data_IF_418222505081
#
_entry.id   IF_418222505081
#
_cell.length_a   1.000
_cell.length_b   1.000
_cell.length_c   1.000
_cell.angle_alpha   90.00
_cell.angle_beta   90.00
_cell.angle_gamma   90.00
#
_symmetry.space_group_name_H-M   'P 1'
#
loop_
_entity.id
_entity.type
_entity.pdbx_description
1 polymer ?
#
# COMPACT_ATOMS: atom_id res chain seq x y z
N UNK A 1 11.41 -24.28 -13.84
CA UNK A 1 12.97 -24.13 -14.14
C UNK A 1 13.60 -22.83 -13.63
N UNK A 2 14.67 -23.09 -12.50
CA UNK A 2 14.94 -21.89 -11.83
C UNK A 2 15.94 -21.59 -12.49
N UNK A 3 15.36 -19.98 -12.72
CA UNK A 3 16.27 -18.88 -13.66
C UNK A 3 17.19 -18.26 -12.50
N UNK A 4 18.63 -18.89 -12.66
CA UNK A 4 19.29 -18.39 -11.29
C UNK A 4 19.96 -16.93 -12.31
N UNK A 5 19.45 -16.28 -11.93
CA UNK A 5 19.84 -14.61 -12.49
C UNK A 5 21.81 -14.49 -12.03
N UNK A 6 23.06 -14.86 -13.30
CA UNK A 6 24.19 -14.89 -12.64
C UNK A 6 24.18 -13.13 -13.54
N UNK A 7 24.27 -11.95 -12.42
CA UNK A 7 24.37 -10.86 -13.05
C UNK A 7 26.17 -10.56 -13.16
N UNK A 8 26.46 -10.00 -14.06
CA UNK A 8 27.99 -9.43 -14.23
C UNK A 8 28.19 -8.21 -14.38
N UNK A 9 29.16 -7.74 -13.29
CA UNK A 9 29.69 -6.30 -12.93
C UNK A 9 29.45 -5.63 -14.19
N UNK A 10 28.95 -4.97 -14.01
CA UNK A 10 29.69 -3.65 -14.99
C UNK A 10 29.69 -2.26 -14.04
N UNK A 11 30.67 -1.83 -14.93
CA UNK A 11 31.21 -0.24 -14.01
C UNK A 11 30.29 0.96 -13.86
N UNK A 12 30.79 1.60 -12.89
CA UNK A 12 29.65 3.16 -13.04
C UNK A 12 29.88 3.70 -14.55
N UNK A 13 28.73 4.51 -14.75
CA UNK A 13 28.73 5.87 -15.30
C UNK A 13 27.64 6.37 -15.52
N UNK A 14 27.33 7.43 -14.58
CA UNK A 14 26.76 8.62 -14.77
C UNK A 14 25.23 8.30 -14.78
N UNK A 15 25.17 7.87 -13.17
CA UNK A 15 23.48 8.09 -12.82
C UNK A 15 22.13 7.33 -13.76
N UNK A 16 22.46 6.99 -15.35
CA UNK A 16 21.28 6.39 -15.93
C UNK A 16 21.51 5.17 -15.79
N UNK A 17 20.26 4.47 -14.98
CA UNK A 17 20.55 2.78 -15.12
C UNK A 17 20.87 2.08 -16.63
N UNK A 18 21.92 0.86 -16.42
CA UNK A 18 22.19 0.34 -17.75
C UNK A 18 20.61 -0.37 -18.60
N UNK A 19 20.97 -0.53 -19.27
CA UNK A 19 19.90 -1.19 -20.40
C UNK A 19 19.75 -2.46 -20.31
N UNK A 20 20.85 -2.99 -19.66
CA UNK A 20 21.57 -4.58 -19.82
C UNK A 20 20.55 -4.91 -18.76
N UNK A 21 20.20 -3.87 -17.34
CA UNK A 21 19.28 -4.71 -16.24
C UNK A 21 17.95 -4.56 -16.98
N UNK A 22 17.46 -3.61 -17.56
CA UNK A 22 16.21 -3.42 -18.41
C UNK A 22 16.13 -5.06 -18.75
N UNK A 23 17.19 -5.37 -19.37
CA UNK A 23 17.17 -6.62 -20.30
C UNK A 23 16.66 -8.19 -19.80
N UNK A 24 17.53 -7.95 -18.56
CA UNK A 24 18.05 -8.48 -17.81
C UNK A 24 16.53 -9.31 -17.06
N UNK A 25 15.73 -8.42 -16.88
CA UNK A 25 14.49 -8.02 -15.65
C UNK A 25 13.11 -8.40 -16.82
N UNK A 26 13.48 -8.13 -18.22
CA UNK A 26 11.95 -8.25 -19.21
C UNK A 26 12.40 -9.24 -19.91
N UNK A 27 11.87 -9.87 -20.63
CA UNK A 27 12.13 -10.44 -21.92
C UNK A 27 11.43 -9.27 -23.66
N UNK A 28 10.54 -8.60 -22.75
CA UNK A 28 9.02 -7.42 -23.48
C UNK A 28 9.34 -6.23 -22.69
N UNK A 29 9.57 -5.41 -23.07
CA UNK A 29 9.24 -4.11 -22.25
C UNK A 29 8.18 -3.00 -23.02
N UNK A 30 7.48 -3.89 -24.00
CA UNK A 30 6.40 -2.99 -24.55
C UNK A 30 5.29 -2.43 -23.37
N UNK A 31 5.16 -3.51 -22.69
CA UNK A 31 4.01 -3.45 -21.54
C UNK A 31 4.45 -3.04 -20.16
N UNK A 32 5.38 -2.49 -19.88
CA UNK A 32 6.40 -1.93 -18.50
C UNK A 32 6.95 -0.43 -18.74
N UNK A 33 6.50 0.32 -17.64
CA UNK A 33 6.65 1.72 -17.57
C UNK A 33 7.97 1.55 -16.36
N UNK A 34 8.67 2.94 -16.93
CA UNK A 34 10.13 2.35 -15.80
C UNK A 34 10.03 4.16 -15.52
N UNK A 35 10.56 4.14 -14.09
CA UNK A 35 11.27 5.69 -13.76
C UNK A 35 12.89 5.27 -13.04
N UNK A 36 13.71 6.15 -13.24
CA UNK A 36 15.10 6.09 -12.53
C UNK A 36 15.17 7.42 -11.25
N UNK A 37 14.26 7.80 -11.06
CA UNK A 37 14.45 8.57 -10.66
C UNK A 37 13.27 8.39 -9.17
N UNK A 38 14.38 8.75 -8.22
CA UNK A 38 13.82 8.31 -6.51
C UNK A 38 13.94 9.56 -5.91
N UNK A 39 14.29 10.78 -6.52
CA UNK A 39 15.05 11.80 -5.70
C UNK A 39 13.84 12.86 -5.19
N UNK A 40 12.56 12.59 -5.84
CA UNK A 40 11.49 13.81 -5.61
C UNK A 40 10.78 13.29 -4.26
N UNK A 41 11.25 12.23 -3.68
CA UNK A 41 10.87 11.50 -2.32
C UNK A 41 12.06 12.49 -1.14
N UNK A 42 12.76 12.74 -1.40
CA UNK A 42 13.67 13.40 -0.16
C UNK A 42 13.09 15.15 0.38
N UNK A 43 11.99 14.83 0.45
CA UNK A 43 11.71 16.33 1.58
C UNK A 43 12.30 16.01 3.02
N UNK A 44 13.16 16.56 3.25
CA UNK A 44 13.97 16.28 4.08
C UNK A 44 13.34 17.13 5.76
N UNK A 45 12.48 18.08 5.94
CA UNK A 45 11.98 18.61 6.42
C UNK A 45 10.75 17.80 7.05
N UNK A 46 9.79 16.86 6.09
CA UNK A 46 9.12 16.06 6.71
C UNK A 46 9.07 14.68 5.82
N UNK A 47 9.04 13.41 6.72
CA UNK A 47 8.81 12.01 5.69
C UNK A 47 7.17 12.22 4.84
N UNK A 48 7.09 13.36 3.98
CA UNK A 48 5.54 13.64 3.43
C UNK A 48 5.85 12.83 1.81
N UNK A 49 5.45 11.85 1.54
CA UNK A 49 5.39 11.62 -0.10
C UNK A 49 4.72 12.61 -0.58
N UNK A 50 5.97 13.63 -1.37
CA UNK A 50 5.29 14.82 -1.84
C UNK A 50 4.49 14.70 -3.17
N UNK A 51 4.47 13.74 -3.79
CA UNK A 51 3.30 13.70 -4.60
C UNK A 51 2.67 11.74 -4.54
N UNK A 52 1.67 11.49 -3.91
CA UNK A 52 0.98 10.00 -4.05
C UNK A 52 0.96 10.02 -5.70
N UNK A 53 0.66 10.65 -6.44
CA UNK A 53 0.16 10.84 -8.11
C UNK A 53 1.62 10.24 -8.64
N UNK A 54 2.95 10.48 -8.11
CA UNK A 54 3.96 10.16 -8.73
C UNK A 54 4.24 8.14 -8.44
N UNK A 55 3.19 7.66 -8.08
CA UNK A 55 3.69 6.71 -7.16
C UNK A 55 3.58 5.34 -8.31
N UNK A 56 3.99 4.16 -7.70
CA UNK A 56 3.19 2.99 -8.93
C UNK A 56 2.20 2.00 -8.14
N UNK A 57 1.55 1.57 -9.20
CA UNK A 57 -0.29 1.22 -8.54
C UNK A 57 -0.21 -0.09 -9.15
N UNK A 58 -0.60 -1.13 -7.88
CA UNK A 58 -1.33 -2.24 -8.17
C UNK A 58 -2.87 -2.19 -7.79
N UNK A 59 -3.48 -2.78 -8.44
CA UNK A 59 -4.82 -3.16 -7.88
C UNK A 59 -6.05 -4.31 -8.61
N UNK A 60 -6.90 -4.57 -7.81
CA UNK A 60 -8.01 -6.01 -8.06
C UNK A 60 -8.95 -5.46 -8.25
N UNK A 61 -9.30 -3.92 -8.18
CA UNK A 61 -10.63 -3.52 -8.34
C UNK A 61 -11.42 -3.93 -6.68
N UNK A 62 -11.23 -4.30 -5.75
CA UNK A 62 -11.30 -4.53 -4.19
C UNK A 62 -10.30 -4.12 -3.11
N UNK A 63 -9.15 -4.40 -3.65
CA UNK A 63 -7.92 -4.06 -2.87
C UNK A 63 -6.47 -3.22 -3.97
N UNK A 64 -6.04 -2.43 -3.47
CA UNK A 64 -4.80 -1.90 -4.19
C UNK A 64 -4.06 -1.13 -3.72
N UNK A 65 -3.14 -0.50 -3.63
CA UNK A 65 -2.05 0.32 -3.72
C UNK A 65 -1.07 0.96 -4.29
N UNK A 66 -0.97 2.18 -3.92
CA UNK A 66 0.67 3.02 -4.26
C UNK A 66 1.98 3.02 -3.60
N UNK A 67 2.47 2.42 -4.53
CA UNK A 67 4.25 2.42 -3.74
C UNK A 67 4.99 3.50 -4.47
N UNK A 68 5.88 4.12 -3.43
CA UNK A 68 6.80 5.20 -3.74
C UNK A 68 7.78 5.21 -4.78
N UNK A 69 8.39 3.37 -4.27
CA UNK A 69 9.49 3.09 -4.66
C UNK A 69 10.88 3.47 -4.35
N UNK A 70 10.89 4.34 -2.85
CA UNK A 70 12.31 4.71 -2.58
C UNK A 70 13.15 3.35 -2.10
N UNK A 71 14.48 3.45 -2.33
CA UNK A 71 14.94 2.21 -2.27
C UNK A 71 15.29 2.07 -0.52
N UNK A 72 15.59 2.96 0.16
CA UNK A 72 15.65 2.73 1.60
C UNK A 72 14.43 3.14 2.76
N UNK A 73 13.98 3.82 2.11
CA UNK A 73 12.64 4.40 3.57
C UNK A 73 11.53 4.47 2.17
N UNK A 74 11.06 3.59 2.30
CA UNK A 74 9.82 3.14 1.37
C UNK A 74 8.35 3.40 2.19
N UNK A 75 7.77 4.21 1.04
CA UNK A 75 5.89 3.91 1.37
C UNK A 75 5.20 3.23 0.41
N UNK A 76 4.20 2.23 1.33
CA UNK A 76 2.77 1.91 0.65
C UNK A 76 1.69 2.66 1.10
N UNK A 77 0.92 2.75 -0.02
CA UNK A 77 -0.48 3.76 0.78
C UNK A 77 -1.41 2.75 -0.01
N UNK A 78 -2.29 1.92 0.90
CA UNK A 78 -3.22 0.63 0.48
C UNK A 78 -4.38 1.57 0.25
N UNK A 79 -5.71 1.18 -0.19
CA UNK A 79 -6.59 1.35 -0.94
C UNK A 79 -7.94 0.25 -0.93
N UNK A 80 -9.24 0.72 -0.37
CA UNK A 80 -10.05 -0.75 -0.68
C UNK A 80 -11.03 0.34 -0.90
N UNK A 81 -11.94 -0.02 -2.06
CA UNK A 81 -12.70 0.56 -2.63
C UNK A 81 -14.25 1.03 -1.79
N UNK A 82 -14.19 0.26 -0.41
CA UNK A 82 -15.22 0.43 0.21
C UNK A 82 -14.83 1.72 1.21
N UNK A 83 -13.30 2.17 0.49
CA UNK A 83 -13.06 3.16 1.94
C UNK A 83 -13.70 4.36 1.62
N UNK A 84 -15.35 4.86 1.94
CA UNK A 84 -15.79 5.95 1.82
C UNK A 84 -16.12 6.40 3.28
N UNK A 85 -15.71 7.75 3.27
CA UNK A 85 -15.55 8.59 4.82
C UNK A 85 -17.50 8.82 5.15
N UNK A 86 -18.09 8.47 6.06
CA UNK A 86 -19.21 8.50 6.76
C UNK A 86 -19.66 10.56 6.52
N UNK A 87 -21.10 10.70 5.83
CA UNK A 87 -21.09 12.08 6.03
C UNK A 87 -21.80 12.04 7.51
N UNK A 88 -22.17 13.60 7.44
CA UNK A 88 -22.73 13.91 8.76
C UNK A 88 -24.45 14.02 8.38
N UNK A 89 -24.78 14.46 7.12
CA UNK A 89 -26.07 13.99 6.85
C UNK A 89 -26.59 13.18 6.05
N UNK A 90 -27.91 12.21 6.09
CA UNK A 90 -28.58 11.83 4.57
C UNK A 90 -28.23 12.25 3.38
N UNK A 91 -27.49 11.11 2.71
CA UNK A 91 -27.77 11.47 1.34
C UNK A 91 -29.07 11.54 0.75
N UNK A 92 -29.46 12.87 0.28
CA UNK A 92 -30.75 13.30 -0.11
C UNK A 92 -30.17 13.24 -1.63
N UNK A 93 -30.95 12.58 -2.71
CA UNK A 93 -30.97 12.84 -4.17
C UNK A 93 -31.30 13.94 -4.74
N UNK A 94 -30.37 14.89 -5.25
CA UNK A 94 -30.97 16.60 -5.38
C UNK A 94 -31.99 16.36 -6.46
N UNK A 95 -32.28 17.06 -6.50
CA UNK A 95 -33.83 17.00 -7.97
C UNK A 95 -33.16 17.77 -8.35
N UNK A 96 -32.22 17.01 -9.60
CA UNK A 96 -31.72 17.39 -10.64
C UNK A 96 -32.62 17.51 -12.02
N UNK A 97 -34.25 17.03 -11.90
CA UNK A 97 -34.91 17.29 -12.82
C UNK A 97 -35.00 18.79 -13.57
N UNK A 98 -35.08 19.40 -12.95
CA UNK A 98 -35.43 21.28 -13.17
C UNK A 98 -34.11 21.36 -13.98
N UNK A 99 -33.25 20.94 -13.48
CA UNK A 99 -31.83 21.80 -13.70
C UNK A 99 -31.07 20.95 -15.37
N UNK A 100 -32.16 19.71 -15.60
CA UNK A 100 -31.41 18.66 -16.38
C UNK A 100 -31.39 19.30 -18.16
N UNK A 101 -32.40 20.20 -17.76
CA UNK A 101 -32.63 21.15 -19.45
C UNK A 101 -31.54 22.27 -19.86
N UNK A 102 -31.53 22.96 -18.66
CA UNK A 102 -29.74 23.74 -18.44
C UNK A 102 -28.46 23.24 -18.79
N UNK A 103 -28.81 22.04 -18.09
CA UNK A 103 -27.35 21.19 -18.12
C UNK A 103 -27.41 21.09 -19.58
N UNK A 104 -28.11 20.20 -20.14
CA UNK A 104 -27.99 20.18 -21.80
C UNK A 104 -27.91 21.43 -22.61
N UNK A 105 -28.35 22.07 -22.53
CA UNK A 105 -28.42 23.26 -23.35
C UNK A 105 -26.20 23.98 -22.85
N UNK A 106 -25.78 23.56 -22.04
CA UNK A 106 -24.77 23.88 -21.48
C UNK A 106 -23.97 23.13 -22.31
N UNK A 107 -23.97 21.86 -22.27
CA UNK A 107 -23.11 20.71 -23.18
C UNK A 107 -23.58 21.10 -24.25
N UNK A 108 -24.64 21.64 -24.92
CA UNK A 108 -24.79 21.71 -26.75
C UNK A 108 -23.96 22.75 -26.52
N UNK A 109 -24.01 24.02 -25.57
CA UNK A 109 -23.03 25.22 -26.25
C UNK A 109 -21.67 25.33 -25.95
N UNK A 110 -21.26 23.77 -25.67
CA UNK A 110 -19.58 23.31 -25.32
C UNK A 110 -19.20 24.18 -23.97
N UNK A 111 -20.38 24.77 -23.16
CA UNK A 111 -19.72 24.80 -22.01
C UNK A 111 -19.17 24.18 -20.85
N UNK A 112 -18.10 24.29 -20.32
CA UNK A 112 -17.59 22.98 -19.29
C UNK A 112 -19.15 22.79 -17.79
N UNK A 113 -19.56 21.86 -17.89
CA UNK A 113 -20.58 21.81 -16.73
C UNK A 113 -19.80 20.57 -15.38
N UNK A 114 -18.83 21.27 -15.01
CA UNK A 114 -17.91 20.87 -14.13
C UNK A 114 -18.18 21.65 -12.99
N UNK A 115 -18.03 22.77 -13.23
CA UNK A 115 -18.38 23.52 -12.07
C UNK A 115 -20.57 24.20 -11.88
N UNK A 116 -21.09 22.70 -11.27
CA UNK A 116 -22.20 22.72 -11.16
C UNK A 116 -21.93 22.46 -9.29
N UNK A 117 -21.73 23.33 -8.98
CA UNK A 117 -21.78 23.88 -7.32
C UNK A 117 -22.53 23.04 -6.28
N UNK A 118 -23.54 22.76 -7.20
CA UNK A 118 -24.79 21.92 -6.53
C UNK A 118 -24.54 20.37 -6.37
N UNK A 119 -23.56 19.90 -6.61
CA UNK A 119 -23.58 18.33 -6.28
C UNK A 119 -22.49 18.29 -5.51
N UNK A 120 -22.32 18.29 -4.07
CA UNK A 120 -21.57 18.47 -3.06
C UNK A 120 -20.83 17.11 -3.39
N UNK A 121 -19.20 17.22 -3.19
CA UNK A 121 -18.98 15.63 -3.11
C UNK A 121 -19.78 14.73 -2.41
N UNK A 122 -20.38 13.70 -3.21
CA UNK A 122 -21.06 13.01 -2.44
C UNK A 122 -20.38 11.51 -1.49
N UNK A 123 -19.07 11.59 -2.09
CA UNK A 123 -18.18 10.49 -1.89
C UNK A 123 -16.65 10.47 -1.46
N UNK A 124 -16.54 10.97 -0.25
CA UNK A 124 -15.02 10.94 -0.07
C UNK A 124 -14.59 9.95 0.10
N UNK A 125 -13.70 9.25 -0.52
CA UNK A 125 -12.33 8.17 -0.75
C UNK A 125 -11.29 8.54 0.05
N UNK A 126 -11.19 7.56 0.72
CA UNK A 126 -10.11 7.89 1.78
C UNK A 126 -9.21 6.40 1.49
N UNK A 127 -7.80 6.45 1.86
CA UNK A 127 -6.69 5.68 1.78
C UNK A 127 -6.84 4.64 3.09
N UNK A 128 -6.45 3.41 3.25
CA UNK A 128 -6.57 2.42 4.47
C UNK A 128 -5.50 3.25 5.23
N UNK A 129 -3.88 3.33 5.07
CA UNK A 129 -2.90 3.76 5.95
C UNK A 129 -1.63 3.53 4.93
N UNK A 130 -0.59 4.15 5.32
CA UNK A 130 0.92 3.91 5.13
C UNK A 130 1.74 3.31 5.93
N UNK A 131 2.25 1.99 5.23
CA UNK A 131 3.32 1.24 5.42
C UNK A 131 4.59 1.97 5.17
N UNK A 132 5.35 1.87 6.05
CA UNK A 132 6.62 2.26 5.79
C UNK A 132 7.55 1.22 5.70
N UNK A 133 8.47 0.58 5.37
CA UNK A 133 9.60 0.39 4.89
C UNK A 133 10.65 0.87 5.50
N UNK A 134 11.60 0.53 6.25
CA UNK A 134 12.99 1.24 6.47
C UNK A 134 13.59 0.83 6.72
N UNK A 135 15.13 0.92 5.54
CA UNK A 135 16.37 -0.04 5.66
C UNK A 135 17.55 1.09 6.01
N UNK A 136 18.50 0.55 6.37
CA UNK A 136 19.88 1.37 7.05
C UNK A 136 20.16 1.94 5.34
N UNK A 137 20.27 3.27 5.34
CA UNK A 137 20.50 3.75 4.24
C UNK A 137 21.98 3.69 4.14
N UNK A 138 22.16 3.77 2.53
CA UNK A 138 23.73 3.91 1.38
C UNK A 138 23.11 4.15 0.57
N UNK A 139 24.26 4.23 -0.84
CA UNK A 139 24.26 5.24 -1.71
C UNK A 139 23.65 4.00 -2.34
N UNK A 140 22.26 4.31 -3.31
CA UNK A 140 21.75 3.52 -4.05
C UNK A 140 22.28 4.10 -5.49
N UNK A 141 22.52 3.22 -6.52
CA UNK A 141 23.01 3.29 -8.08
C UNK A 141 22.36 2.16 -8.23
N UNK A 142 22.14 2.92 -10.07
CA UNK A 142 21.84 1.76 -11.27
C UNK A 142 19.79 1.86 -10.79
N UNK A 143 19.28 2.91 -10.16
CA UNK A 143 18.23 2.53 -9.32
C UNK A 143 16.77 2.72 -10.72
N UNK A 144 15.46 1.63 -10.69
CA UNK A 144 15.12 1.73 -11.45
C UNK A 144 13.70 1.39 -10.46
N UNK A 145 12.41 1.87 -10.38
CA UNK A 145 11.31 1.61 -10.39
C UNK A 145 10.27 1.30 -11.48
N UNK A 146 9.12 0.47 -11.50
CA UNK A 146 8.59 -0.53 -13.08
C UNK A 146 7.34 -0.51 -12.14
N UNK A 147 6.46 -0.30 -13.22
CA UNK A 147 5.03 -0.94 -13.17
C UNK A 147 5.22 -1.66 -14.64
N UNK A 148 4.80 -3.31 -14.32
CA UNK A 148 4.87 -4.50 -15.33
C UNK A 148 3.34 -4.55 -15.44
N UNK A 149 2.59 -3.92 -16.55
CA UNK A 149 1.25 -4.21 -17.21
C UNK A 149 1.06 -5.83 -17.83
N UNK A 150 1.99 -6.56 -18.10
CA UNK A 150 2.05 -7.93 -18.16
C UNK A 150 1.08 -8.84 -17.08
N UNK A 151 1.71 -8.21 -15.96
CA UNK A 151 1.61 -9.37 -14.61
C UNK A 151 1.13 -8.59 -13.48
N UNK A 152 0.79 -7.17 -13.88
CA UNK A 152 0.40 -6.49 -12.61
C UNK A 152 1.09 -6.06 -11.58
N UNK A 153 2.75 -6.40 -11.37
CA UNK A 153 3.75 -6.14 -10.43
C UNK A 153 4.30 -4.68 -10.65
N UNK A 154 4.26 -3.94 -9.68
CA UNK A 154 5.85 -2.93 -9.36
C UNK A 154 6.29 -3.26 -8.62
N UNK A 155 7.66 -3.01 -8.99
CA UNK A 155 9.21 -3.52 -8.20
C UNK A 155 9.89 -2.01 -8.20
N UNK A 156 10.86 -2.32 -7.52
CA UNK A 156 12.26 -1.41 -7.50
C UNK A 156 13.41 -2.48 -7.01
N UNK A 157 14.42 -1.73 -8.32
CA UNK A 157 15.38 -2.16 -8.18
C UNK A 157 16.72 -1.63 -8.28
N UNK A 158 17.98 -1.83 -7.13
CA UNK A 158 18.80 -0.92 -7.43
C UNK A 158 19.75 -1.08 -6.73
N UNK A 159 21.71 -0.95 -7.15
CA UNK A 159 22.54 -1.47 -6.47
C UNK A 159 23.07 -1.01 -5.54
N UNK A 160 23.58 -1.29 -3.99
CA UNK A 160 24.71 -0.48 -3.64
C UNK A 160 26.15 -1.26 -3.06
N UNK A 161 26.70 -0.86 -2.09
CA UNK A 161 27.59 -1.60 -1.64
C UNK A 161 27.63 -3.30 -1.22
N UNK A 162 26.86 -3.37 -1.23
CA UNK A 162 26.29 -5.08 -0.82
C UNK A 162 25.56 -5.61 -2.03
N UNK A 163 25.37 -5.71 -2.95
CA UNK A 163 24.56 -5.86 -4.03
C UNK A 163 23.88 -5.38 -4.79
N UNK A 164 23.41 -6.32 -5.44
CA UNK A 164 21.45 -5.76 -6.04
C UNK A 164 20.61 -6.52 -5.21
N UNK A 165 19.33 -5.17 -5.23
CA UNK A 165 18.71 -5.31 -4.35
C UNK A 165 17.26 -5.37 -4.91
N UNK A 166 16.23 -6.16 -4.73
CA UNK A 166 14.82 -6.46 -6.05
C UNK A 166 13.94 -6.57 -4.86
N UNK A 167 12.71 -5.57 -5.15
CA UNK A 167 11.41 -5.67 -4.09
C UNK A 167 10.15 -5.52 -5.33
N UNK A 168 9.24 -6.64 -5.06
CA UNK A 168 8.32 -6.93 -5.76
C UNK A 168 6.75 -6.73 -5.26
N UNK A 169 6.08 -6.40 -5.65
CA UNK A 169 4.59 -6.20 -5.25
C UNK A 169 3.39 -6.10 -6.00
N UNK A 170 2.67 -7.30 -6.10
CA UNK A 170 0.70 -7.26 -6.99
C UNK A 170 -0.16 -7.41 -6.00
N UNK A 171 -1.37 -6.75 -6.34
CA UNK A 171 -2.46 -7.16 -5.63
C UNK A 171 -3.15 -8.39 -6.02
N UNK A 172 -3.31 -9.30 -5.50
CA UNK A 172 -3.56 -10.92 -5.86
C UNK A 172 -5.03 -10.59 -6.44
N UNK A 173 -5.50 -10.75 -7.47
CA UNK A 173 -6.78 -11.07 -8.00
C UNK A 173 -7.91 -12.65 -7.82
N UNK A 174 -6.51 -13.21 -6.84
CA UNK A 174 -7.27 -14.80 -6.36
C UNK A 174 -7.63 -15.00 -5.26
N UNK A 175 -7.19 -14.09 -4.47
CA UNK A 175 -6.69 -13.68 -2.61
C UNK A 175 -7.06 -12.44 -1.90
N UNK A 176 -7.61 -11.53 -3.29
CA UNK A 176 -7.83 -10.07 -2.13
C UNK A 176 -6.68 -9.51 -1.31
N UNK A 177 -5.70 -9.82 -1.66
CA UNK A 177 -4.70 -9.27 -0.93
C UNK A 177 -3.51 -8.63 -1.47
N UNK A 178 -2.58 -7.79 -1.38
CA UNK A 178 -1.78 -7.27 -1.52
C UNK A 178 -0.18 -8.35 -1.03
N UNK A 179 0.54 -9.07 -1.83
CA UNK A 179 1.81 -9.45 -1.82
C UNK A 179 2.95 -8.62 -2.10
N UNK A 180 3.74 -8.60 -1.05
CA UNK A 180 4.80 -7.97 -1.56
C UNK A 180 5.94 -9.28 -1.05
N UNK A 181 7.15 -9.23 -1.68
CA UNK A 181 8.29 -10.07 -1.18
C UNK A 181 9.39 -8.45 -1.66
N UNK A 182 10.74 -9.32 -1.13
CA UNK A 182 11.59 -8.37 -0.70
C UNK A 182 12.81 -9.27 -0.48
N UNK A 183 14.43 -9.55 -1.20
CA UNK A 183 14.72 -10.90 -1.00
C UNK A 183 16.29 -10.12 -0.63
N UNK A 184 16.90 -10.84 -0.13
CA UNK A 184 18.26 -10.31 0.42
C UNK A 184 19.26 -10.06 -0.93
N UNK A 185 20.13 -9.29 -0.69
CA UNK A 185 21.12 -8.95 -1.82
C UNK A 185 21.60 -9.80 -2.80
N UNK A 186 22.21 -9.69 -4.17
CA UNK A 186 22.67 -10.62 -5.13
C UNK A 186 24.31 -11.10 -4.30
N UNK A 187 24.54 -10.63 -3.55
CA UNK A 187 26.28 -11.00 -2.85
C UNK A 187 25.54 -11.41 -1.23
N UNK A 188 24.61 -11.76 -1.45
CA UNK A 188 24.03 -12.46 -0.01
C UNK A 188 23.58 -11.68 1.30
N UNK A 189 23.77 -10.27 1.08
CA UNK A 189 23.70 -9.83 2.61
C UNK A 189 21.80 -9.74 2.61
N UNK A 190 21.83 -10.08 3.67
CA UNK A 190 21.07 -10.15 4.78
C UNK A 190 20.30 -8.73 5.03
N UNK A 191 18.59 -8.86 4.51
CA UNK A 191 17.54 -7.95 5.22
C UNK A 191 17.21 -7.63 6.43
N UNK A 192 17.96 -6.08 6.66
CA UNK A 192 17.63 -5.70 8.20
C UNK A 192 16.76 -4.31 8.02
N UNK A 193 15.53 -4.14 8.38
CA UNK A 193 14.15 -3.27 8.36
C UNK A 193 13.26 -3.50 9.44
N UNK A 194 12.91 -2.59 9.30
CA UNK A 194 11.62 -1.85 10.67
C UNK A 194 10.38 -1.92 9.74
N UNK A 195 9.58 -2.44 10.12
CA UNK A 195 8.19 -1.84 9.22
C UNK A 195 7.40 -1.32 10.26
N UNK A 196 6.48 -0.06 10.31
CA UNK A 196 5.61 0.80 11.25
C UNK A 196 4.61 1.30 10.18
N UNK A 197 3.54 1.16 10.53
CA UNK A 197 2.35 2.61 9.66
C UNK A 197 2.69 3.89 10.33
N UNK A 198 2.11 4.41 9.27
CA UNK A 198 1.47 6.16 10.10
C UNK A 198 0.46 6.53 9.35
N UNK A 199 -0.41 7.00 9.75
CA UNK A 199 -1.81 7.34 9.27
C UNK A 199 -1.93 8.47 8.36
N UNK A 200 -3.04 8.70 8.17
CA UNK A 200 -3.45 9.57 6.54
C UNK A 200 -2.55 11.00 6.67
N UNK A 201 -2.58 11.93 7.95
CA UNK A 201 -2.16 13.26 8.58
C UNK A 201 -1.11 13.63 7.71
N UNK A 202 0.08 12.30 7.57
CA UNK A 202 1.05 12.85 6.79
C UNK A 202 1.10 12.62 5.26
N UNK A 203 0.08 12.70 4.71
CA UNK A 203 -0.16 12.00 3.33
C UNK A 203 -0.67 14.28 2.87
N UNK A 204 0.17 14.27 1.81
CA UNK A 204 0.05 15.37 0.89
C UNK A 204 -1.00 15.65 0.78
N UNK A 205 -1.76 16.98 0.99
CA UNK A 205 -3.31 17.07 0.08
C UNK A 205 -4.86 15.97 0.54
N UNK A 206 -4.16 15.38 1.85
CA UNK A 206 -4.73 14.70 2.36
C UNK A 206 -5.19 15.45 3.94
N UNK A 207 -6.49 15.75 3.91
CA UNK A 207 -6.71 16.54 5.43
C UNK A 207 -7.39 17.49 5.21
N UNK A 208 -8.74 17.37 4.57
CA UNK A 208 -9.66 18.34 5.26
C UNK A 208 -10.76 17.77 6.70
N UNK A 209 -11.89 18.52 6.80
CA UNK A 209 -11.82 18.50 8.45
C UNK A 209 -12.25 17.43 8.65
N UNK A 210 -12.68 16.48 8.35
CA UNK A 210 -13.40 15.13 8.66
C UNK A 210 -12.12 14.15 8.96
N UNK A 211 -10.59 14.10 8.48
CA UNK A 211 -9.95 12.93 8.11
C UNK A 211 -9.14 13.43 9.23
N UNK A 212 -9.08 14.74 9.70
CA UNK A 212 -8.58 15.34 11.28
C UNK A 212 -9.20 14.69 12.32
N UNK A 213 -10.36 14.51 12.16
CA UNK A 213 -10.88 14.13 13.60
C UNK A 213 -10.96 12.71 13.59
N UNK A 214 -10.27 11.81 12.75
CA UNK A 214 -10.06 10.46 12.89
C UNK A 214 -9.32 9.65 13.74
N UNK A 215 -9.54 8.94 14.67
CA UNK A 215 -8.77 8.76 15.22
C UNK A 215 -7.91 6.73 15.02
N UNK A 216 -6.48 6.72 15.35
CA UNK A 216 -5.42 5.31 14.68
C UNK A 216 -4.83 4.93 16.29
N UNK A 217 -5.14 3.68 15.92
CA UNK A 217 -4.22 3.07 16.74
C UNK A 217 -3.23 1.69 16.18
N UNK A 218 -2.21 1.82 16.90
CA UNK A 218 -1.53 0.71 16.41
C UNK A 218 -1.25 -0.14 16.74
N UNK A 219 -1.11 -1.82 16.21
CA UNK A 219 -0.64 -2.84 16.89
C UNK A 219 0.01 -3.41 16.38
N UNK A 220 1.36 -4.34 17.07
CA UNK A 220 2.30 -5.50 16.32
C UNK A 220 1.76 -6.36 17.32
N UNK A 221 1.87 -7.30 17.11
CA UNK A 221 1.59 -8.67 17.31
C UNK A 221 3.41 -9.12 18.33
N UNK A 222 3.59 -9.69 19.36
CA UNK A 222 4.66 -9.88 20.73
C UNK A 222 5.77 -10.48 19.52
N UNK A 223 5.10 -11.18 18.74
CA UNK A 223 6.71 -11.94 18.00
C UNK A 223 7.00 -11.23 17.10
N UNK A 224 6.48 -10.33 16.19
CA UNK A 224 6.30 -9.76 15.04
C UNK A 224 5.51 -10.63 13.74
N UNK A 225 4.61 -11.14 14.21
CA UNK A 225 4.03 -11.88 13.12
C UNK A 225 3.05 -11.15 12.17
N UNK A 226 2.56 -10.01 13.03
CA UNK A 226 1.68 -9.17 12.28
C UNK A 226 1.69 -7.31 12.54
N UNK A 227 1.36 -6.66 11.91
CA UNK A 227 0.98 -4.75 11.99
C UNK A 227 0.11 -4.51 11.62
N UNK A 228 -0.26 -4.15 12.24
CA UNK A 228 -2.21 -3.11 12.20
C UNK A 228 -2.01 -2.21 12.36
N UNK A 229 -2.94 -1.21 11.47
CA UNK A 229 -2.78 0.24 11.63
C UNK A 229 -4.79 -0.12 11.56
N UNK A 230 -5.64 0.29 12.99
CA UNK A 230 -6.63 0.80 12.98
C UNK A 230 -7.22 1.93 13.22
N UNK A 231 -8.35 2.36 13.05
CA UNK A 231 -8.80 3.73 12.27
C UNK A 231 -10.28 3.52 12.96
N UNK A 232 -11.04 5.16 13.66
CA UNK A 232 -12.33 5.03 13.96
C UNK A 232 -12.55 6.34 13.06
N UNK A 233 -13.39 5.91 12.72
CA UNK A 233 -14.44 7.25 11.96
C UNK A 233 -14.82 8.45 12.91
N UNK A 234 -14.84 9.54 12.47
CA UNK A 234 -15.86 10.79 13.18
C UNK A 234 -17.27 10.25 13.66
N UNK A 235 -17.39 10.15 15.06
CA UNK A 235 -19.58 10.28 15.24
C UNK A 235 -19.65 11.59 14.64
N UNK A 236 -20.36 11.95 13.77
CA UNK A 236 -21.02 12.52 12.94
C UNK A 236 -22.55 13.19 13.86
N UNK A 237 -23.16 14.10 14.78
CA UNK A 237 -24.13 14.36 15.53
C UNK A 237 -25.40 13.59 14.71
N UNK A 238 -25.45 13.68 13.22
CA UNK A 238 -26.68 13.43 12.67
C UNK A 238 -26.96 12.94 11.91
N UNK A 239 -25.81 11.80 11.88
CA UNK A 239 -25.45 10.42 11.00
C UNK A 239 -26.27 9.34 12.12
N UNK A 240 -26.20 8.33 11.75
CA UNK A 240 -27.07 7.07 12.51
C UNK A 240 -25.81 6.28 12.15
N UNK A 241 -25.29 6.12 11.84
CA UNK A 241 -23.38 5.56 11.30
C UNK A 241 -22.68 5.92 13.29
N UNK A 242 -22.83 4.99 13.79
CA UNK A 242 -21.36 5.26 14.95
C UNK A 242 -20.87 4.53 15.04
N UNK A 243 -19.41 4.65 15.68
CA UNK A 243 -18.20 3.96 15.97
C UNK A 243 -17.50 2.95 15.07
N UNK A 244 -18.18 3.44 14.25
CA UNK A 244 -17.18 2.57 12.70
C UNK A 244 -15.77 3.09 12.21
N UNK A 245 -15.67 2.06 11.47
CA UNK A 245 -14.09 2.04 11.10
C UNK A 245 -13.31 1.31 10.32
N UNK A 246 -12.25 1.04 9.92
CA UNK A 246 -11.73 0.00 9.29
C UNK A 246 -10.01 -0.15 10.45
N UNK A 247 -9.51 -1.12 9.27
CA UNK A 247 -8.08 -1.79 9.54
C UNK A 247 -7.13 -1.90 8.29
N UNK A 248 -5.91 -1.88 8.46
CA UNK A 248 -5.05 -2.36 7.21
C UNK A 248 -4.08 -2.92 8.40
N UNK A 249 -3.62 -4.11 7.76
CA UNK A 249 -3.31 -5.34 8.47
C UNK A 249 -2.03 -5.75 7.63
N UNK A 250 -1.21 -5.77 8.13
CA UNK A 250 0.06 -6.89 7.06
C UNK A 250 0.90 -7.91 8.22
N UNK A 251 0.70 -9.17 7.65
CA UNK A 251 0.94 -10.21 8.27
C UNK A 251 2.61 -10.50 7.43
N UNK A 252 3.43 -10.83 8.21
CA UNK A 252 4.99 -11.16 7.94
C UNK A 252 5.12 -12.26 8.13
N UNK A 253 6.03 -12.90 6.82
CA UNK A 253 6.66 -13.94 6.82
C UNK A 253 8.54 -13.58 6.44
N UNK A 254 9.11 -14.28 7.19
CA UNK A 254 10.08 -14.55 6.89
C UNK A 254 11.06 -15.40 6.80
N UNK A 255 12.08 -16.07 5.63
CA UNK A 255 12.83 -16.81 5.43
C UNK A 255 14.18 -16.67 6.18
N UNK A 256 14.55 -17.34 6.97
CA UNK A 256 15.74 -17.08 8.25
C UNK A 256 15.72 -15.83 8.59
N UNK A 257 17.03 -15.39 9.36
CA UNK A 257 16.81 -14.22 10.35
C UNK A 257 15.39 -13.97 11.39
N UNK A 258 15.35 -12.65 12.35
CA UNK A 258 14.52 -12.91 13.41
C UNK A 258 13.64 -11.60 12.83
N UNK A 259 12.53 -11.60 13.52
CA UNK A 259 11.30 -10.99 13.63
C UNK A 259 10.67 -10.34 15.30
N UNK A 260 10.95 -9.16 15.13
CA UNK A 260 10.23 -8.98 16.59
C UNK A 260 9.46 -7.31 17.08
N UNK A 261 8.05 -7.52 17.76
CA UNK A 261 7.72 -6.13 18.00
C UNK A 261 8.90 -4.95 18.34
N UNK A 262 8.79 -3.71 18.20
CA UNK A 262 9.37 -2.63 18.82
C UNK A 262 8.80 -1.71 19.17
N UNK A 263 9.05 -0.85 20.08
CA UNK A 263 8.72 0.76 20.20
C UNK A 263 9.08 1.67 19.62
N UNK A 264 8.26 2.49 18.30
CA UNK A 264 9.27 3.54 18.01
C UNK A 264 9.00 4.73 18.06
N UNK A 265 10.42 5.97 18.18
CA UNK A 265 10.08 7.33 18.52
C UNK A 265 8.91 7.67 17.22
N UNK A 266 7.75 8.54 18.71
CA UNK A 266 6.87 9.01 17.69
C UNK A 266 7.01 10.41 16.46
N UNK A 267 7.03 10.62 15.33
CA UNK A 267 6.99 11.79 14.55
C UNK A 267 6.15 12.62 15.14
N UNK A 268 6.76 14.09 14.77
CA UNK A 268 6.33 14.83 15.51
C UNK A 268 4.88 15.31 15.38
N UNK A 269 4.52 14.86 13.82
CA UNK A 269 3.25 15.16 13.35
C UNK A 269 2.21 14.26 14.10
N UNK A 270 2.22 13.21 14.78
CA UNK A 270 1.70 12.13 15.15
C UNK A 270 0.66 12.75 16.11
N UNK A 271 -0.07 13.48 16.13
CA UNK A 271 -0.65 13.47 17.74
C UNK A 271 -2.27 13.09 17.85
N UNK A 272 -2.49 12.32 16.72
CA UNK A 272 -3.50 11.52 16.71
C UNK A 272 -3.42 10.64 16.86
N UNK A 273 -2.19 9.71 16.97
CA UNK A 273 -2.14 8.84 17.97
C UNK A 273 -2.47 8.28 19.57
N UNK A 274 -3.61 7.59 19.26
CA UNK A 274 -3.78 7.02 20.83
C UNK A 274 -2.93 6.36 21.66
N UNK A 275 -2.27 5.37 21.22
CA UNK A 275 -1.45 4.61 21.48
C UNK A 275 0.06 4.25 21.10
N UNK A 276 1.00 3.48 21.91
CA UNK A 276 2.52 3.30 21.70
C UNK A 276 2.55 3.41 19.81
N UNK A 277 3.88 3.60 19.37
CA UNK A 277 4.20 3.55 17.76
C UNK A 277 4.52 2.28 17.98
N UNK A 278 4.25 1.40 17.75
CA UNK A 278 4.31 -0.04 17.81
C UNK A 278 4.64 -0.22 16.04
N UNK A 279 5.69 -0.85 15.84
CA UNK A 279 6.60 -1.74 14.88
C UNK A 279 7.28 -2.98 15.06
N UNK A 280 7.80 -3.03 13.55
CA UNK A 280 8.15 -4.49 13.69
C UNK A 280 9.55 -4.46 13.05
N UNK A 281 10.60 -4.89 13.59
CA UNK A 281 11.90 -4.90 13.42
C UNK A 281 12.24 -6.18 12.97
N UNK A 282 12.72 -6.86 11.72
CA UNK A 282 13.70 -7.74 11.25
C UNK A 282 15.01 -7.63 11.26
N UNK A 283 15.47 -8.94 11.18
CA UNK A 283 17.10 -8.59 11.61
C UNK A 283 18.01 -10.06 10.69
N UNK A 284 18.52 -9.83 9.59
CA UNK A 284 19.20 -11.30 9.20
C UNK A 284 18.38 -12.29 8.40
N UNK A 285 17.17 -11.61 7.86
CA UNK A 285 16.31 -12.63 6.91
C UNK A 285 17.03 -12.52 5.59
N UNK A 286 17.01 -13.62 4.97
CA UNK A 286 16.90 -13.98 3.50
C UNK A 286 15.55 -13.34 2.40
N UNK A 287 14.52 -13.62 3.02
CA UNK A 287 13.56 -12.95 2.35
C UNK A 287 12.41 -12.52 3.36
N UNK A 288 11.45 -11.53 3.04
CA UNK A 288 10.54 -10.94 3.51
C UNK A 288 9.63 -11.36 2.75
N UNK A 289 8.28 -11.46 3.55
CA UNK A 289 6.98 -11.41 2.48
C UNK A 289 6.03 -10.72 3.26
N UNK A 290 4.79 -9.72 2.67
CA UNK A 290 4.46 -8.81 3.71
C UNK A 290 3.18 -9.61 2.56
N UNK A 291 1.90 -9.86 3.56
CA UNK A 291 0.88 -10.20 2.96
C UNK A 291 -0.41 -9.09 3.45
N UNK A 292 -0.65 -8.10 2.35
CA UNK A 292 -1.20 -7.18 3.41
C UNK A 292 -2.94 -6.87 3.29
N UNK A 293 -4.06 -6.67 3.49
CA UNK A 293 -5.68 -6.27 3.52
C UNK A 293 -5.98 -5.12 4.34
N UNK A 294 -6.92 -4.61 3.58
CA UNK A 294 -7.51 -3.39 4.22
C UNK A 294 -8.73 -3.54 4.20
N UNK A 295 -9.86 -3.58 5.16
CA UNK A 295 -11.35 -4.11 5.85
C UNK A 295 -11.56 -3.18 6.76
N UNK A 296 -13.15 -2.91 6.37
CA UNK A 296 -14.00 -2.24 7.15
C UNK A 296 -14.81 -2.76 8.28
N UNK A 297 -15.52 -2.60 8.95
CA UNK A 297 -16.20 -2.65 10.24
C UNK A 297 -17.58 -2.35 9.46
N UNK A 298 -17.93 -2.19 8.33
CA UNK A 298 -19.25 -2.32 7.54
C UNK A 298 -19.86 -3.11 6.35
N UNK A 299 -20.52 -3.19 6.22
CA UNK A 299 -20.95 -4.19 5.49
C UNK A 299 -22.10 -3.01 4.75
N UNK A 300 -21.66 -2.83 3.12
CA UNK A 300 -22.63 -2.26 2.29
C UNK A 300 -24.17 -2.24 2.10
N UNK A 301 -24.16 -3.76 2.52
CA UNK A 301 -25.40 -4.27 1.99
C UNK A 301 -26.62 -3.91 3.49
N UNK A 302 -25.63 -3.98 4.77
CA UNK A 302 -26.26 -4.32 6.00
C UNK A 302 -25.55 -3.25 6.80
N UNK A 303 -26.34 -1.88 7.19
CA UNK A 303 -26.04 -0.84 8.13
C UNK A 303 -25.89 -1.37 9.72
N UNK A 304 -26.56 -2.21 9.71
CA UNK A 304 -26.31 -2.92 10.92
C UNK A 304 -25.22 -3.40 11.60
N UNK A 305 -24.27 -3.79 10.71
CA UNK A 305 -22.88 -3.91 10.54
C UNK A 305 -21.64 -2.85 11.03
N UNK A 306 -22.10 -1.50 11.09
CA UNK A 306 -20.84 -0.81 11.55
C UNK A 306 -20.43 -0.60 12.13
N UNK A 307 -20.72 -0.87 13.49
CA UNK A 307 -20.24 -0.95 15.30
C UNK A 307 -19.47 -2.09 15.63
N UNK A 308 -19.10 -2.92 14.45
CA UNK A 308 -17.96 -4.18 14.77
C UNK A 308 -16.93 -3.44 15.34
N UNK A 309 -16.34 -3.31 15.34
CA UNK A 309 -14.94 -2.25 15.66
C UNK A 309 -14.30 -2.40 16.95
N UNK A 310 -15.52 -2.96 18.08
CA UNK A 310 -15.58 -2.84 19.45
C UNK A 310 -13.96 -3.22 19.84
N UNK A 311 -13.88 -4.67 19.79
CA UNK A 311 -12.88 -4.90 20.46
C UNK A 311 -11.54 -5.89 19.66
N UNK A 312 -11.34 -4.84 18.18
CA UNK A 312 -10.83 -5.39 17.55
C UNK A 312 -10.49 -6.24 16.76
N UNK A 313 -12.01 -6.97 16.66
CA UNK A 313 -12.03 -8.33 16.09
C UNK A 313 -11.73 -8.45 14.41
N UNK A 314 -12.02 -7.33 13.84
CA UNK A 314 -11.60 -6.79 12.49
C UNK A 314 -10.45 -6.91 12.21
N UNK A 315 -9.44 -6.78 13.35
CA UNK A 315 -8.07 -7.01 13.00
C UNK A 315 -7.77 -8.80 13.15
N UNK A 316 -8.14 -9.63 14.24
CA UNK A 316 -7.71 -10.73 14.11
C UNK A 316 -8.67 -11.59 12.88
N UNK A 317 -10.05 -10.91 12.53
CA UNK A 317 -10.42 -11.60 11.08
C UNK A 317 -9.48 -11.41 9.71
N UNK A 318 -8.95 -10.31 9.64
CA UNK A 318 -8.08 -9.81 8.80
C UNK A 318 -6.61 -10.51 9.09
N UNK A 319 -6.32 -11.30 10.14
CA UNK A 319 -5.01 -11.40 10.74
C UNK A 319 -5.20 -13.06 10.26
N UNK A 320 -6.70 -13.67 10.23
CA UNK A 320 -7.43 -14.86 9.90
C UNK A 320 -7.27 -14.96 8.29
N UNK A 321 -7.59 -14.20 7.65
CA UNK A 321 -7.56 -14.48 6.65
C UNK A 321 -6.21 -14.15 5.61
N UNK A 322 -5.32 -13.69 6.41
CA UNK A 322 -3.87 -13.26 5.61
C UNK A 322 -2.91 -14.81 6.28
N UNK A 323 -3.12 -15.19 6.98
CA UNK A 323 -2.82 -16.46 7.50
C UNK A 323 -3.40 -17.83 6.83
N UNK A 324 -4.52 -17.74 6.22
CA UNK A 324 -5.38 -18.97 5.47
C UNK A 324 -4.42 -18.57 4.32
N UNK A 325 -4.24 -17.28 3.83
CA UNK A 325 -3.60 -16.92 2.00
C UNK A 325 -2.00 -17.68 2.36
N UNK A 326 -1.39 -17.09 3.35
CA UNK A 326 -0.19 -17.88 3.39
C UNK A 326 0.04 -19.19 3.52
N UNK A 327 -1.21 -20.17 4.49
CA UNK A 327 -0.99 -21.20 4.28
C UNK A 327 -1.35 -22.02 2.83
N UNK A 328 -2.04 -21.52 2.10
CA UNK A 328 -2.23 -21.60 0.89
C UNK A 328 -0.96 -21.88 -0.45
N UNK A 329 -0.53 -20.93 0.33
CA UNK A 329 1.01 -21.16 -0.41
C UNK A 329 2.46 -21.51 -0.23
N UNK A 330 1.87 -22.18 0.99
CA UNK A 330 3.42 -22.66 1.82
C UNK A 330 3.52 -23.79 1.15
N UNK A 331 4.92 -24.28 1.20
CA UNK A 331 5.16 -25.56 0.76
C UNK A 331 6.76 -25.80 1.42
N UNK A 332 7.42 -26.62 1.25
CA UNK A 332 8.39 -27.47 1.92
C UNK A 332 9.69 -25.93 2.36
N UNK A 333 9.81 -25.19 1.62
CA UNK A 333 10.59 -24.20 1.42
C UNK A 333 10.22 -22.34 2.11
N UNK A 334 9.39 -22.67 2.58
CA UNK A 334 8.59 -21.78 3.14
C UNK A 334 7.15 -20.66 2.22
N UNK A 335 6.92 -19.89 2.69
CA UNK A 335 5.80 -19.33 1.45
C UNK A 335 6.39 -18.96 0.01
N UNK A 336 5.22 -19.66 -1.02
CA UNK A 336 5.66 -19.99 -2.17
C UNK A 336 5.11 -18.48 -3.14
N UNK A 337 6.28 -17.33 -2.99
CA UNK A 337 5.73 -15.99 -4.02
C UNK A 337 5.42 -16.68 -5.33
N UNK A 338 6.04 -17.58 -6.14
CA UNK A 338 5.52 -17.77 -7.27
C UNK A 338 4.76 -18.59 -8.11
N UNK A 339 4.49 -19.22 -6.73
CA UNK A 339 2.78 -19.98 -6.70
C UNK A 339 1.77 -18.96 -6.38
N UNK A 340 1.60 -18.53 -6.00
CA UNK A 340 0.84 -16.97 -5.85
C UNK A 340 0.74 -15.65 -6.96
N UNK A 341 2.06 -15.87 -7.43
CA UNK A 341 2.10 -14.86 -8.61
C UNK A 341 1.20 -15.80 -9.88
N UNK A 342 1.19 -17.02 -9.78
CA UNK A 342 1.35 -17.88 -10.83
C UNK A 342 -0.63 -17.98 -10.95
N UNK A 343 -1.20 -17.83 -9.83
CA UNK A 343 -2.57 -17.88 -9.59
C UNK A 343 -2.97 -16.74 -9.97
N UNK A 344 -2.77 -15.49 -9.42
CA UNK A 344 -3.04 -14.02 -10.12
C UNK A 344 -3.18 -14.11 -11.01
N UNK A 345 -1.67 -14.29 -11.85
CA UNK A 345 -1.86 -14.49 -13.45
C UNK A 345 -2.68 -15.06 -14.11
N UNK A 346 -2.95 -16.34 -13.63
CA UNK A 346 -4.16 -16.84 -14.36
C UNK A 346 -5.46 -16.80 -14.23
N UNK A 347 -5.88 -15.26 -13.38
CA UNK A 347 -7.10 -14.33 -13.37
C UNK A 347 -6.82 -13.10 -14.37
N UNK A 348 -5.53 -12.72 -14.15
CA UNK A 348 -5.37 -11.36 -14.29
C UNK A 348 -4.69 -11.06 -15.95
N UNK A 349 -4.43 -12.23 -16.41
CA UNK A 349 -4.02 -12.30 -17.91
C UNK A 349 -4.88 -12.57 -19.11
N UNK A 350 -5.77 -13.18 -18.62
CA UNK A 350 -7.21 -13.41 -19.54
C UNK A 350 -8.12 -12.25 -19.66
N UNK A 351 -7.95 -11.00 -18.76
CA UNK A 351 -8.32 -10.06 -18.65
C UNK A 351 -8.08 -8.84 -19.89
#
# INVERSE_FOLDING_TARGET
MIVSFAFSLVSCSNGKADKSVIKSLFTDTSKVSFSYDYTQLKDKKRNKTKSWRDGMVSGNGLQGFIESGSPYSDTFIFQNMHFIMPNENQRTCPVTFDELETVKQSIVKGKDITDNSSYDDVYRYHPGGQLRINIAQSRAENYIRYTDYNTSQVGVTYNDKNGTWLRTSFTSMADDVVVTKLDKSSNGAKLNLTLSYDDLSTLANFGDSDEKNMKYTKLADNSGDYLALVSHYPNHKKSELKNGGYATVTYIITSGGTKKRVTLDKNIDESQFTSENAGVKITDADSVYLLTVSERTYDMGDINTFDKQKDFKLVDDCVSTLKNVAQKYNDKSGFNYDLALKNHLAIYQPQ
#
